data_IF_214085333042
#
_entry.id   IF_214085333042
#
_cell.length_a   1.000
_cell.length_b   1.000
_cell.length_c   1.000
_cell.angle_alpha   90.00
_cell.angle_beta   90.00
_cell.angle_gamma   90.00
#
_symmetry.space_group_name_H-M   'P 1'
#
loop_
_entity.id
_entity.type
_entity.pdbx_description
1 polymer ?
#
# COMPACT_ATOMS: atom_id res chain seq x y z
N UNK A 1 2.25 -5.36 -20.97
CA UNK A 1 1.39 -5.93 -19.64
C UNK A 1 1.15 -7.33 -20.13
N UNK A 2 0.17 -7.74 -21.11
CA UNK A 2 0.36 -9.56 -21.06
C UNK A 2 1.10 -10.38 -20.70
N UNK A 3 2.67 -9.93 -20.83
CA UNK A 3 3.52 -10.85 -21.08
C UNK A 3 3.69 -10.67 -19.44
N UNK A 4 3.66 -10.13 -18.80
CA UNK A 4 4.20 -9.78 -17.37
C UNK A 4 2.80 -10.40 -17.03
N UNK A 5 2.12 -10.56 -16.82
CA UNK A 5 0.37 -11.12 -16.23
C UNK A 5 0.41 -12.73 -16.58
N UNK A 6 1.00 -12.76 -18.00
CA UNK A 6 0.86 -14.62 -18.32
C UNK A 6 1.60 -15.31 -17.34
N UNK A 7 3.45 -14.53 -17.03
CA UNK A 7 4.75 -14.80 -16.92
C UNK A 7 5.23 -15.69 -17.68
N UNK A 8 5.28 -14.44 -18.99
CA UNK A 8 6.17 -15.23 -20.15
C UNK A 8 7.34 -13.94 -20.40
N UNK A 9 7.35 -12.90 -20.16
CA UNK A 9 8.16 -11.76 -18.97
C UNK A 9 8.43 -12.27 -17.74
N UNK A 10 10.27 -12.47 -17.53
CA UNK A 10 10.87 -13.09 -16.52
C UNK A 10 11.32 -11.80 -15.50
N UNK A 11 11.99 -10.63 -15.94
CA UNK A 11 12.44 -9.51 -15.24
C UNK A 11 11.32 -9.20 -14.75
N UNK A 12 10.43 -9.37 -13.59
CA UNK A 12 9.28 -8.79 -12.96
C UNK A 12 9.86 -9.15 -11.10
N UNK A 13 9.14 -8.01 -10.42
CA UNK A 13 9.46 -8.18 -9.33
C UNK A 13 7.56 -7.53 -8.50
N UNK A 14 7.37 -8.26 -7.63
CA UNK A 14 6.26 -7.79 -6.89
C UNK A 14 6.57 -6.89 -6.19
N UNK A 15 5.78 -5.82 -5.90
CA UNK A 15 5.36 -4.79 -5.07
C UNK A 15 4.22 -5.21 -4.12
N UNK A 16 4.95 -5.63 -2.83
CA UNK A 16 4.09 -5.59 -1.91
C UNK A 16 3.98 -4.78 -0.66
N UNK A 17 3.22 -5.22 0.29
CA UNK A 17 3.01 -3.94 1.62
C UNK A 17 3.00 -5.26 3.13
N UNK A 18 3.25 -4.12 3.86
CA UNK A 18 2.94 -5.23 5.41
C UNK A 18 2.00 -3.44 6.26
N UNK A 19 1.14 -4.14 6.95
CA UNK A 19 0.75 -3.33 7.88
C UNK A 19 1.26 -3.78 9.12
N UNK A 20 1.16 -2.44 10.26
CA UNK A 20 1.62 -2.46 11.59
C UNK A 20 0.57 -3.85 12.27
N UNK A 21 1.06 -4.35 13.06
CA UNK A 21 -0.28 -5.53 13.84
C UNK A 21 -0.74 -5.09 14.86
N UNK A 22 -0.07 -3.92 15.71
CA UNK A 22 -0.67 -3.09 16.89
C UNK A 22 -0.15 -1.97 16.84
N UNK A 23 -1.85 -1.29 16.80
CA UNK A 23 -2.35 0.16 16.78
C UNK A 23 -2.26 0.88 18.20
N UNK A 24 -1.73 1.88 18.27
CA UNK A 24 -2.09 2.62 19.13
C UNK A 24 -3.72 3.74 19.13
N UNK A 25 -3.65 4.09 17.61
CA UNK A 25 -4.65 4.60 17.16
C UNK A 25 -5.85 3.59 16.24
N UNK A 26 -6.85 3.68 16.80
CA UNK A 26 -7.82 2.92 16.34
C UNK A 26 -8.49 3.59 14.80
N UNK A 27 -8.60 4.90 15.00
CA UNK A 27 -8.73 5.71 13.78
C UNK A 27 -7.14 5.46 12.64
N UNK A 28 -6.18 5.50 13.03
CA UNK A 28 -5.38 5.14 11.95
C UNK A 28 -5.22 3.82 11.58
N UNK A 29 -5.73 2.63 12.21
CA UNK A 29 -6.10 1.34 11.66
C UNK A 29 -6.88 1.34 10.96
N UNK A 30 -7.92 1.56 11.03
CA UNK A 30 -9.11 2.14 10.24
C UNK A 30 -9.05 2.45 8.93
N UNK A 31 -8.12 3.51 9.19
CA UNK A 31 -8.44 4.31 7.55
C UNK A 31 -6.70 3.21 6.82
N UNK A 32 -5.88 2.96 7.40
CA UNK A 32 -5.11 1.79 6.72
C UNK A 32 -5.51 0.82 6.15
N UNK A 33 -6.48 -0.23 6.73
CA UNK A 33 -7.52 -0.87 6.44
C UNK A 33 -8.35 -0.18 5.26
N UNK A 34 -8.72 0.75 5.25
CA UNK A 34 -9.69 1.01 4.64
C UNK A 34 -8.65 2.01 3.15
N UNK A 35 -7.50 2.06 3.19
CA UNK A 35 -6.45 2.41 2.23
C UNK A 35 -6.85 0.98 1.57
N UNK A 36 -6.06 0.24 1.76
CA UNK A 36 -6.22 -1.21 1.28
C UNK A 36 -7.09 -1.64 0.64
N UNK A 37 -8.18 -1.28 1.26
CA UNK A 37 -9.72 -1.41 0.45
C UNK A 37 -9.48 -0.49 -1.11
N UNK A 38 -9.06 0.42 -0.81
CA UNK A 38 -9.11 1.19 -1.82
C UNK A 38 -7.86 0.99 -2.99
N UNK A 39 -6.98 0.28 -2.75
CA UNK A 39 -6.07 -0.18 -3.81
C UNK A 39 -6.78 -1.20 -4.94
N UNK A 40 -7.35 -2.24 -3.97
CA UNK A 40 -7.82 -3.05 -4.64
C UNK A 40 -9.75 -2.51 -5.46
N UNK A 41 -9.85 -1.06 -5.84
CA UNK A 41 -10.99 -0.68 -5.98
C UNK A 41 -10.10 -0.32 -7.98
N UNK A 42 -11.60 -0.27 -8.14
CA UNK A 42 -11.41 -0.16 -9.76
C UNK A 42 -10.75 1.13 -9.74
N UNK A 43 -10.71 2.34 -9.20
CA UNK A 43 -9.98 3.60 -8.84
C UNK A 43 -8.95 3.52 -8.19
N UNK A 44 -8.68 2.51 -7.62
CA UNK A 44 -7.71 2.28 -7.18
C UNK A 44 -6.76 1.82 -7.82
N UNK A 45 -7.34 0.23 -8.38
CA UNK A 45 -6.69 -0.32 -9.58
C UNK A 45 -5.91 0.16 -11.14
N UNK A 46 -6.78 1.58 -11.35
CA UNK A 46 -6.32 2.41 -12.28
C UNK A 46 -5.48 3.85 -11.59
N UNK A 47 -5.24 3.80 -10.84
CA UNK A 47 -3.88 4.71 -10.02
C UNK A 47 -3.16 4.14 -10.15
N UNK A 48 -2.88 2.75 -9.83
CA UNK A 48 -1.93 2.14 -9.77
C UNK A 48 -0.99 1.40 -11.41
N UNK A 49 -2.25 1.85 -12.24
CA UNK A 49 -1.67 1.31 -13.67
C UNK A 49 -0.91 3.02 -14.59
N UNK A 50 -1.92 3.73 -14.08
CA UNK A 50 -1.42 5.15 -14.56
C UNK A 50 -0.13 5.47 -14.29
N UNK A 51 0.36 4.94 -12.82
CA UNK A 51 1.87 4.86 -12.38
C UNK A 51 2.76 3.99 -12.83
N UNK A 52 2.52 3.57 -13.27
CA UNK A 52 3.42 2.27 -13.96
C UNK A 52 3.50 0.69 -13.70
N UNK A 53 2.46 0.75 -12.25
CA UNK A 53 2.61 -0.36 -11.59
C UNK A 53 1.50 -1.46 -12.66
N UNK A 54 1.82 -2.85 -12.96
CA UNK A 54 1.14 -4.32 -13.82
C UNK A 54 -0.11 -4.61 -13.11
N UNK A 55 -0.97 -5.08 -12.86
CA UNK A 55 -2.03 -5.95 -12.29
C UNK A 55 -3.12 -6.35 -13.04
N UNK A 56 -3.50 -7.37 -12.82
CA UNK A 56 -4.69 -7.79 -13.47
C UNK A 56 -5.81 -7.22 -12.91
N UNK A 57 -6.87 -6.70 -13.97
CA UNK A 57 -8.15 -6.12 -13.96
C UNK A 57 -9.40 -7.62 -14.14
N UNK A 58 -10.15 -7.33 -12.97
CA UNK A 58 -11.37 -8.25 -13.63
C UNK A 58 -12.87 -7.40 -13.54
N UNK A 59 -13.44 -8.50 -14.28
CA UNK A 59 -15.06 -7.82 -14.39
C UNK A 59 -15.72 -7.77 -13.12
N UNK A 60 -15.41 -8.19 -11.85
CA UNK A 60 -15.59 -8.38 -10.40
C UNK A 60 -14.99 -7.74 -9.24
N UNK A 61 -14.28 -6.71 -9.50
CA UNK A 61 -13.53 -5.88 -9.28
C UNK A 61 -14.82 -4.33 -9.07
N UNK A 62 -15.05 -4.28 -7.92
CA UNK A 62 -15.71 -3.10 -7.04
C UNK A 62 -15.33 -1.88 -7.31
N UNK A 63 -16.29 -1.03 -7.66
CA UNK A 63 -15.87 0.49 -7.36
C UNK A 63 -15.18 0.79 -5.79
N UNK A 64 -15.12 1.88 -5.35
CA UNK A 64 -14.62 2.43 -4.28
C UNK A 64 -16.08 2.60 -3.46
N UNK A 65 -16.94 3.92 -4.41
CA UNK A 65 -18.39 3.63 -3.53
C UNK A 65 -18.74 2.68 -3.35
N UNK A 66 -18.76 1.13 -3.82
CA UNK A 66 -19.21 0.08 -3.65
C UNK A 66 -18.56 -0.20 -2.01
N UNK A 67 -16.93 -0.33 -1.95
CA UNK A 67 -16.28 -0.76 -0.88
C UNK A 67 -15.93 0.18 0.29
N UNK A 68 -16.42 1.59 -0.16
CA UNK A 68 -16.40 2.53 0.87
C UNK A 68 -17.60 2.13 2.11
N UNK A 69 -18.73 1.58 1.68
CA UNK A 69 -19.76 0.90 2.57
C UNK A 69 -19.02 0.18 3.37
N UNK A 70 -18.08 -0.25 3.53
CA UNK A 70 -17.51 -1.03 4.45
C UNK A 70 -16.26 -0.21 5.43
N UNK A 71 -16.24 0.54 4.79
CA UNK A 71 -15.20 1.36 6.03
C UNK A 71 -15.88 2.81 6.20
N UNK A 72 -16.71 2.72 7.75
CA UNK A 72 -17.54 3.80 8.24
C UNK A 72 -16.31 4.82 8.85
N UNK A 73 -15.23 4.76 8.63
CA UNK A 73 -14.26 5.55 9.11
C UNK A 73 -13.97 6.97 8.04
N UNK A 74 -13.87 6.10 6.92
CA UNK A 74 -14.09 7.51 5.53
C UNK A 74 -15.64 8.07 5.41
N UNK A 75 -16.52 7.88 6.68
CA UNK A 75 -17.34 9.10 6.84
C UNK A 75 -17.13 10.18 7.60
N UNK A 76 -16.11 10.12 8.21
CA UNK A 76 -15.60 10.89 9.78
C UNK A 76 -14.83 12.13 8.76
N UNK A 77 -14.35 12.96 9.75
CA UNK A 77 -13.60 13.86 9.52
C UNK A 77 -12.64 13.62 10.48
N UNK A 78 -11.40 13.18 9.50
CA UNK A 78 -10.13 12.68 9.88
C UNK A 78 -8.88 13.62 9.87
N UNK A 79 -9.33 14.60 9.81
CA UNK A 79 -8.11 15.82 9.56
C UNK A 79 -7.08 15.41 10.31
N UNK A 80 -7.71 15.39 11.79
CA UNK A 80 -6.40 14.93 12.69
C UNK A 80 -6.09 13.81 12.99
N UNK A 81 -6.10 13.00 11.73
CA UNK A 81 -5.17 12.06 12.29
C UNK A 81 -4.17 11.71 10.78
N UNK A 82 -3.10 11.18 11.48
CA UNK A 82 -1.75 11.44 10.69
C UNK A 82 -1.48 9.79 10.39
N UNK A 83 -1.05 9.30 8.98
CA UNK A 83 -1.13 7.65 9.07
C UNK A 83 0.86 7.92 8.30
N UNK A 84 1.99 7.37 9.03
CA UNK A 84 2.71 6.89 8.74
C UNK A 84 3.06 6.21 7.72
N UNK A 85 3.38 6.58 6.66
CA UNK A 85 3.66 5.43 5.78
C UNK A 85 5.08 5.58 4.83
N UNK A 86 5.96 4.36 4.50
CA UNK A 86 7.19 4.29 4.32
C UNK A 86 7.65 2.91 3.91
N UNK A 87 8.85 2.38 3.99
CA UNK A 87 9.38 1.11 3.11
C UNK A 87 10.42 1.43 1.26
N UNK A 88 9.80 1.16 0.62
CA UNK A 88 10.68 0.95 -0.84
C UNK A 88 10.69 2.17 -1.57
N UNK A 89 11.75 2.52 -1.98
CA UNK A 89 11.68 4.43 -2.95
C UNK A 89 11.27 3.46 -4.29
N UNK A 90 10.88 2.97 -4.63
CA UNK A 90 10.87 2.29 -5.96
C UNK A 90 9.36 2.18 -6.10
N UNK A 91 8.36 2.16 -4.84
CA UNK A 91 6.95 2.87 -4.99
C UNK A 91 6.36 3.69 -5.14
N UNK A 92 6.79 4.98 -5.24
CA UNK A 92 7.43 6.07 -4.29
C UNK A 92 6.15 6.92 -5.16
N UNK A 93 6.19 6.79 -6.71
CA UNK A 93 5.10 7.42 -7.48
C UNK A 93 4.08 7.08 -7.83
N UNK A 94 3.35 5.65 -7.24
CA UNK A 94 2.16 4.98 -7.00
C UNK A 94 1.69 5.25 -5.53
N UNK A 95 2.59 5.08 -4.87
CA UNK A 95 2.02 5.50 -2.91
C UNK A 95 1.91 6.91 -3.21
N UNK A 96 2.58 7.54 -4.04
CA UNK A 96 2.18 9.08 -3.34
C UNK A 96 0.90 9.69 -4.01
N UNK A 97 0.60 8.93 -5.55
CA UNK A 97 -0.20 8.80 -6.01
C UNK A 97 -2.15 8.63 -5.42
N UNK A 98 -1.82 7.33 -5.23
CA UNK A 98 -2.90 7.13 -4.13
C UNK A 98 -3.05 7.26 -2.64
N UNK A 99 -1.78 7.82 -1.98
CA UNK A 99 -2.29 8.44 -0.95
C UNK A 99 -2.91 9.81 -0.66
N UNK A 100 -2.26 10.59 -1.89
CA UNK A 100 -3.23 11.86 -2.23
C UNK A 100 -5.19 11.87 -2.58
N UNK A 101 -5.24 10.79 -3.90
CA UNK A 101 -6.61 10.47 -4.34
C UNK A 101 -7.28 10.05 -2.79
N UNK A 102 -6.69 8.57 -2.17
CA UNK A 102 -7.76 8.29 -1.21
C UNK A 102 -7.67 9.33 0.06
N UNK A 103 -6.70 10.17 0.76
CA UNK A 103 -6.97 11.12 1.49
C UNK A 103 -8.34 12.13 1.28
N UNK A 104 -8.44 12.57 -0.08
CA UNK A 104 -9.79 13.11 0.35
C UNK A 104 -11.08 12.34 0.18
N UNK A 105 -11.25 11.08 -0.29
CA UNK A 105 -11.95 10.12 -0.03
C UNK A 105 -12.18 9.52 1.23
N UNK A 106 -11.41 9.83 2.30
CA UNK A 106 -11.39 9.51 3.64
C UNK A 106 -11.48 10.57 4.38
N UNK A 107 -12.46 11.30 4.60
CA UNK A 107 -11.85 12.23 5.58
C UNK A 107 -10.93 13.14 5.73
N UNK A 108 -10.39 13.29 4.68
CA UNK A 108 -8.60 14.71 4.44
C UNK A 108 -7.98 14.04 5.75
N UNK A 109 -7.20 12.43 5.98
CA UNK A 109 -6.70 12.65 6.60
C UNK A 109 -5.25 13.33 6.10
N UNK A 110 -4.53 13.28 7.75
CA UNK A 110 -3.14 13.92 6.87
C UNK A 110 -2.04 12.34 6.79
N UNK A 111 -1.01 12.31 5.61
CA UNK A 111 -0.07 11.21 5.63
C UNK A 111 1.51 12.05 5.85
N UNK A 112 2.03 11.49 6.36
CA UNK A 112 3.92 11.43 6.38
C UNK A 112 4.45 10.32 5.61
N UNK A 113 4.81 10.49 4.44
CA UNK A 113 5.46 9.39 3.66
C UNK A 113 6.91 9.64 3.31
N UNK A 114 7.66 8.41 4.13
CA UNK A 114 9.03 8.93 3.99
C UNK A 114 9.81 7.22 3.72
N UNK A 115 10.11 7.27 2.20
CA UNK A 115 10.61 5.54 1.98
C UNK A 115 11.88 6.03 1.89
N UNK A 116 12.05 4.78 2.98
CA UNK A 116 13.61 5.04 3.19
C UNK A 116 14.52 3.50 2.26
N UNK A 117 13.43 2.69 1.84
CA UNK A 117 13.97 1.31 1.18
C UNK A 117 12.88 -0.01 1.76
N UNK A 118 13.06 -1.12 1.15
CA UNK A 118 12.16 -1.82 1.40
C UNK A 118 13.02 -2.97 2.98
N UNK A 119 13.83 -2.46 2.77
CA UNK A 119 14.55 -3.48 4.17
C UNK A 119 13.74 -2.84 5.39
N UNK A 120 13.39 -1.47 5.43
CA UNK A 120 12.54 -0.66 6.60
C UNK A 120 11.33 -1.05 6.49
N UNK A 121 10.74 -1.59 5.32
CA UNK A 121 9.37 -1.93 5.94
C UNK A 121 8.79 -2.64 6.59
N UNK A 122 9.43 -4.35 6.91
CA UNK A 122 9.62 -4.40 7.88
C UNK A 122 9.83 -3.93 9.66
N UNK A 123 10.71 -3.35 9.59
CA UNK A 123 11.92 -2.82 10.91
C UNK A 123 10.77 -2.29 11.36
N UNK A 124 9.74 -1.06 10.62
CA UNK A 124 9.47 0.18 10.88
C UNK A 124 7.86 0.25 11.39
N UNK A 125 7.40 -1.19 10.87
CA UNK A 125 6.02 -1.49 11.14
C UNK A 125 5.77 -2.79 12.19
N UNK A 126 6.58 -3.42 12.06
CA UNK A 126 6.54 -5.15 12.97
C UNK A 126 7.56 -5.04 13.89
N UNK A 127 8.72 -4.64 13.04
CA UNK A 127 10.51 -5.12 13.66
C UNK A 127 11.23 -4.27 14.93
N UNK A 128 12.03 -3.92 14.79
CA UNK A 128 12.96 -3.16 15.94
C UNK A 128 12.47 -1.53 15.97
N UNK A 129 12.07 -1.39 14.90
CA UNK A 129 11.84 0.24 14.90
C UNK A 129 10.46 0.74 15.28
N UNK A 130 9.41 -0.28 15.08
CA UNK A 130 8.26 -0.22 15.32
C UNK A 130 7.39 0.69 16.41
N UNK A 131 7.99 0.64 17.31
CA UNK A 131 7.30 1.85 18.45
C UNK A 131 8.63 3.22 18.67
N UNK A 132 9.38 2.99 17.49
CA UNK A 132 10.65 4.59 17.58
C UNK A 132 9.62 5.39 17.01
N UNK A 133 10.76 6.65 16.48
CA UNK A 133 10.25 8.15 16.25
C UNK A 133 9.95 7.72 14.58
N UNK A 134 10.07 6.62 13.88
CA UNK A 134 10.34 6.25 12.52
C UNK A 134 9.45 5.52 12.15
N UNK A 135 8.25 4.68 13.38
CA UNK A 135 7.76 3.88 13.12
C UNK A 135 6.62 4.23 11.66
N UNK A 136 5.84 3.23 11.20
CA UNK A 136 5.09 2.92 10.13
C UNK A 136 3.79 2.43 10.48
N UNK A 137 2.88 2.79 10.11
CA UNK A 137 1.40 2.61 9.70
C UNK A 137 1.17 1.59 8.96
N UNK A 138 1.51 1.61 7.65
CA UNK A 138 1.38 0.99 6.48
C UNK A 138 3.21 1.16 5.83
N UNK A 139 4.00 -0.14 5.15
CA UNK A 139 5.17 0.53 4.22
C UNK A 139 5.23 -0.62 3.53
N UNK A 140 5.71 -0.50 2.52
CA UNK A 140 5.78 -0.97 0.57
C UNK A 140 7.09 -1.52 0.70
N UNK A 141 7.16 -2.76 -0.11
CA UNK A 141 8.40 -3.24 -0.20
C UNK A 141 8.70 -3.73 -1.60
N UNK A 142 9.84 -3.81 -2.53
CA UNK A 142 10.04 -4.41 -3.71
C UNK A 142 10.59 -5.33 -4.24
N UNK A 143 10.20 -6.35 -2.98
CA UNK A 143 10.69 -7.93 -3.26
C UNK A 143 9.78 -8.86 -1.66
N UNK A 144 9.93 -9.40 -1.82
CA UNK A 144 9.20 -10.79 -0.61
C UNK A 144 9.18 -10.43 0.46
N UNK A 145 8.83 -10.32 1.28
CA UNK A 145 9.43 -10.55 3.03
C UNK A 145 9.66 -11.94 2.91
N UNK A 146 10.86 -12.50 3.74
CA UNK A 146 11.73 -13.28 4.34
C UNK A 146 11.09 -14.11 5.95
N UNK A 147 11.93 -14.87 5.83
CA UNK A 147 12.02 -16.05 6.78
C UNK A 147 12.41 -14.96 8.24
N UNK A 148 13.01 -14.23 8.34
CA UNK A 148 13.64 -13.03 8.89
C UNK A 148 12.59 -11.86 9.30
N UNK A 149 11.77 -11.68 8.50
CA UNK A 149 10.64 -10.61 8.20
C UNK A 149 9.39 -11.05 8.85
N UNK A 150 9.03 -11.75 10.10
CA UNK A 150 7.93 -12.95 9.73
C UNK A 150 6.45 -11.77 10.32
N UNK A 151 5.69 -12.03 8.60
CA UNK A 151 4.64 -11.27 8.85
C UNK A 151 3.32 -12.43 8.93
N UNK A 152 2.40 -12.36 9.61
CA UNK A 152 1.04 -13.45 9.63
C UNK A 152 0.35 -12.77 8.18
N UNK A 153 -0.26 -13.42 7.58
CA UNK A 153 -1.10 -13.31 6.26
C UNK A 153 -2.13 -12.36 5.96
N UNK A 154 -2.86 -11.83 7.23
CA UNK A 154 -3.21 -10.54 7.53
C UNK A 154 -2.99 -9.58 7.35
N UNK A 155 -1.63 -9.42 7.71
CA UNK A 155 -0.61 -8.22 7.67
C UNK A 155 0.13 -8.02 6.54
N UNK A 156 0.39 -8.71 5.48
CA UNK A 156 0.75 -8.69 4.51
C UNK A 156 0.10 -8.74 2.65
N UNK A 157 0.58 -8.01 1.80
CA UNK A 157 -0.28 -8.43 0.53
C UNK A 157 0.77 -7.85 -0.62
N UNK A 158 0.16 -7.95 -1.74
CA UNK A 158 0.77 -7.69 -2.60
C UNK A 158 -0.03 -6.29 -3.51
N UNK A 159 0.51 -5.39 -3.93
CA UNK A 159 0.24 -4.27 -4.61
C UNK A 159 -0.32 -4.64 -5.81
N UNK A 160 1.09 -4.41 -6.81
CA UNK A 160 1.52 -4.87 -8.36
C UNK A 160 2.47 -5.08 -8.74
N UNK A 161 2.79 -5.51 -9.62
CA UNK A 161 3.88 -6.08 -10.70
C UNK A 161 4.71 -4.90 -11.12
N UNK A 162 6.14 -4.63 -11.17
CA UNK A 162 6.44 -3.68 -11.71
C UNK A 162 7.53 -4.79 -12.39
N UNK A 163 7.92 -4.51 -14.04
CA UNK A 163 8.29 -4.66 -14.83
C UNK A 163 9.61 -3.99 -15.00
N UNK A 164 11.02 -4.83 -15.43
CA UNK A 164 12.34 -4.10 -15.51
C UNK A 164 12.56 -4.36 -16.51
N UNK A 165 12.37 -3.22 -17.59
CA UNK A 165 12.81 -3.09 -19.05
C UNK A 165 14.71 -2.42 -18.89
N UNK A 166 15.38 -3.09 -19.53
CA UNK A 166 16.42 -2.47 -20.39
C UNK A 166 16.66 -1.57 -21.37
N UNK A 167 16.78 -0.19 -21.19
CA UNK A 167 16.89 0.88 -22.12
C UNK A 167 18.11 1.05 -22.84
N UNK A 168 18.50 0.50 -24.32
CA UNK A 168 19.01 0.32 -24.36
C UNK A 168 19.67 1.94 -25.15
#
# INVERSE_FOLDING_TARGET
KENVLNNTYKLTRNFNYCVRAEYTNQDSRDIVSAFIGYMSSIEGKSTIETNGGILPLSSDDKSWSELSLTYPICNKDNQNTTIYVGGSTSVKTIVNALLTEFSSKCGGFKYSYNPTGSADAYKRTNGSEKDGTNYCDLAFASREFNESEPLADNLKGKMCIDAIVAVV
#
